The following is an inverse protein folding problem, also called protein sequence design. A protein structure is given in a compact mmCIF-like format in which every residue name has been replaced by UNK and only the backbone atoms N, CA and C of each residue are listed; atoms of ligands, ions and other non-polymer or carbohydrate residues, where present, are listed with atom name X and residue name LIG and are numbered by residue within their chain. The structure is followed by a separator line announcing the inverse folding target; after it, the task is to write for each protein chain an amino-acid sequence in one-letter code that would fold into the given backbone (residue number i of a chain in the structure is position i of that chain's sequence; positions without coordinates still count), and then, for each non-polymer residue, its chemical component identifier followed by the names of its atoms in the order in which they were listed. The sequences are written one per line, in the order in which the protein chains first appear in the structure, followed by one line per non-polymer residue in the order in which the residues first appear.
data_IF_348045036090
#
_entry.id   IF_348045036090
#
_cell.length_a   1.000
_cell.length_b   1.000
_cell.length_c   1.000
_cell.angle_alpha   90.00
_cell.angle_beta   90.00
_cell.angle_gamma   90.00
#
_symmetry.space_group_name_H-M   'P 1'
#
loop_
_entity.id
_entity.type
_entity.pdbx_description
1 polymer ?
#
# COMPACT_ATOMS: atom_id res chain seq x y z
N UNK A 1 -13.77 9.82 35.97
CA UNK A 1 -12.00 9.49 35.01
C UNK A 1 -12.20 8.55 34.07
N UNK A 2 -12.86 9.01 33.35
CA UNK A 2 -13.31 7.78 32.03
C UNK A 2 -11.82 7.77 31.40
N UNK A 3 -11.84 6.35 31.44
CA UNK A 3 -10.81 5.42 30.77
C UNK A 3 -10.36 6.43 29.28
N UNK A 4 -8.68 6.54 29.44
CA UNK A 4 -8.02 7.25 28.11
C UNK A 4 -7.44 6.12 26.92
N UNK A 5 -8.51 5.27 27.14
CA UNK A 5 -8.29 3.59 26.37
C UNK A 5 -8.79 3.08 25.16
N UNK A 6 -9.91 4.40 24.91
CA UNK A 6 -10.48 3.93 23.33
C UNK A 6 -10.18 4.73 22.20
N UNK A 7 -9.22 5.48 22.23
CA UNK A 7 -8.70 5.52 21.32
C UNK A 7 -7.82 4.83 20.26
N UNK A 8 -8.12 3.87 19.17
CA UNK A 8 -7.01 3.46 18.11
C UNK A 8 -6.01 4.22 18.53
N UNK A 9 -4.86 3.14 18.50
CA UNK A 9 -3.35 3.59 18.70
C UNK A 9 -2.99 4.41 17.52
N UNK A 10 -3.28 4.74 16.29
CA UNK A 10 -3.49 5.76 15.16
C UNK A 10 -4.17 6.62 15.11
N UNK A 11 -4.70 7.39 16.19
CA UNK A 11 -5.24 8.72 16.36
C UNK A 11 -5.39 9.44 15.15
N UNK A 12 -6.01 9.21 14.32
CA UNK A 12 -5.84 10.89 13.23
C UNK A 12 -4.96 12.23 14.07
N UNK A 13 -4.09 12.31 13.45
CA UNK A 13 -2.87 13.32 13.15
C UNK A 13 -4.10 14.38 12.98
N UNK A 14 -4.63 15.49 14.00
CA UNK A 14 -5.59 16.73 13.41
C UNK A 14 -5.38 17.22 12.33
N UNK A 15 -6.12 18.45 11.95
CA UNK A 15 -6.13 18.75 10.93
C UNK A 15 -4.48 19.34 10.24
N UNK A 16 -3.87 18.95 8.94
CA UNK A 16 -2.50 19.06 9.15
C UNK A 16 -2.04 20.50 8.93
N UNK A 17 -1.01 20.78 9.52
CA UNK A 17 -0.98 22.56 9.81
C UNK A 17 0.15 22.74 8.20
N UNK A 18 -0.49 23.90 7.73
CA UNK A 18 -0.13 24.12 5.82
C UNK A 18 1.69 23.78 6.33
N UNK A 19 2.28 23.83 7.15
CA UNK A 19 4.04 23.50 7.17
C UNK A 19 4.03 22.13 6.67
N UNK A 20 2.95 21.09 6.58
CA UNK A 20 3.02 19.79 6.25
C UNK A 20 3.45 19.96 4.96
N UNK A 21 2.28 20.17 4.47
CA UNK A 21 2.25 20.64 2.74
C UNK A 21 3.08 21.11 2.16
N UNK A 22 4.07 22.22 2.91
CA UNK A 22 5.04 23.07 1.96
C UNK A 22 6.64 22.11 2.35
N UNK A 23 7.04 21.58 1.16
CA UNK A 23 8.33 21.13 1.09
C UNK A 23 9.22 22.39 1.43
N UNK A 24 10.36 21.59 2.48
CA UNK A 24 11.11 22.53 3.04
C UNK A 24 12.35 22.32 1.78
N UNK A 25 12.49 23.57 1.57
CA UNK A 25 13.61 24.52 0.43
C UNK A 25 15.10 24.32 1.22
N UNK A 26 15.94 23.18 0.40
CA UNK A 26 17.17 23.31 0.91
C UNK A 26 18.21 24.86 0.50
N UNK A 27 18.49 24.90 1.44
CA UNK A 27 19.21 26.44 1.28
C UNK A 27 20.84 26.27 0.09
N UNK A 28 21.03 25.45 -0.21
CA UNK A 28 22.27 24.50 -1.18
C UNK A 28 22.19 25.10 -2.56
N UNK A 29 22.68 26.18 -2.83
CA UNK A 29 22.31 26.34 -4.29
C UNK A 29 22.49 25.52 -5.58
N UNK A 30 23.85 24.40 -4.51
CA UNK A 30 23.16 22.84 -5.69
C UNK A 30 22.69 22.01 -5.97
N UNK A 31 21.81 22.04 -4.61
CA UNK A 31 20.38 21.32 -4.01
C UNK A 31 19.35 21.92 -4.79
N UNK A 32 19.02 23.03 -4.60
CA UNK A 32 17.99 23.99 -5.82
C UNK A 32 17.97 23.90 -6.82
N UNK A 33 19.22 23.47 -7.76
CA UNK A 33 19.43 23.45 -8.73
C UNK A 33 18.88 22.17 -9.85
N UNK A 34 19.18 21.34 -8.49
CA UNK A 34 19.09 19.14 -8.11
C UNK A 34 17.69 19.27 -8.71
N UNK A 35 16.69 19.56 -7.34
CA UNK A 35 15.57 20.00 -7.19
C UNK A 35 14.76 20.66 -8.47
N UNK A 36 15.26 22.10 -9.13
CA UNK A 36 14.75 22.41 -9.93
C UNK A 36 14.35 21.92 -11.47
N UNK A 37 16.02 21.31 -11.71
CA UNK A 37 15.83 20.29 -12.80
C UNK A 37 14.96 19.16 -12.45
N UNK A 38 14.46 18.99 -11.42
CA UNK A 38 13.81 17.25 -11.43
C UNK A 38 12.10 18.04 -11.88
N UNK A 39 11.70 18.97 -10.88
CA UNK A 39 10.49 19.48 -11.10
C UNK A 39 10.43 20.06 -13.00
N UNK A 40 11.16 20.30 -13.24
CA UNK A 40 11.16 20.80 -14.79
C UNK A 40 11.24 19.42 -15.47
N UNK A 41 11.68 18.04 -15.44
CA UNK A 41 11.63 16.62 -15.70
C UNK A 41 9.82 16.60 -15.31
N UNK A 42 9.80 16.95 -14.35
CA UNK A 42 7.74 16.35 -14.11
C UNK A 42 6.97 17.44 -15.22
N UNK A 43 6.61 18.61 -14.80
CA UNK A 43 6.62 19.72 -15.59
C UNK A 43 6.19 18.92 -17.47
N UNK A 44 7.64 18.67 -17.78
CA UNK A 44 7.94 18.23 -19.19
C UNK A 44 6.99 16.82 -19.22
N UNK A 45 6.79 16.22 -18.36
CA UNK A 45 6.34 14.69 -18.51
C UNK A 45 5.01 15.23 -18.59
N UNK A 46 4.35 15.88 -17.60
CA UNK A 46 2.78 16.61 -17.85
C UNK A 46 2.70 16.90 -18.77
N UNK A 47 3.13 17.79 -19.35
CA UNK A 47 2.84 18.40 -21.14
C UNK A 47 3.21 17.05 -21.63
N UNK A 48 3.62 16.53 -21.69
CA UNK A 48 3.23 15.19 -22.59
C UNK A 48 2.68 13.81 -22.20
N UNK A 49 2.27 14.19 -21.28
CA UNK A 49 0.89 13.43 -20.92
C UNK A 49 -0.15 13.83 -21.20
N UNK A 50 -0.67 15.12 -21.68
CA UNK A 50 -1.68 16.17 -21.67
C UNK A 50 -2.96 15.00 -22.52
N UNK A 51 -2.45 14.35 -23.60
CA UNK A 51 -3.27 13.41 -24.63
C UNK A 51 -3.79 12.27 -23.52
N UNK A 52 -3.23 11.84 -22.70
CA UNK A 52 -3.88 10.48 -21.80
C UNK A 52 -4.54 11.38 -20.91
N UNK A 53 -3.87 12.71 -20.37
CA UNK A 53 -5.30 13.43 -19.37
C UNK A 53 -6.58 13.95 -19.88
N UNK A 54 -6.42 14.34 -21.06
CA UNK A 54 -8.20 14.50 -21.91
C UNK A 54 -8.62 13.22 -21.76
N UNK A 55 -7.98 12.30 -22.68
CA UNK A 55 -8.66 10.39 -22.44
C UNK A 55 -8.66 10.21 -21.26
N UNK A 56 -8.51 10.31 -20.02
CA UNK A 56 -9.05 10.27 -18.66
C UNK A 56 -10.49 11.10 -18.51
N UNK A 57 -9.62 12.41 -18.81
CA UNK A 57 -11.18 13.34 -18.54
C UNK A 57 -12.66 12.86 -19.38
N UNK A 58 -12.35 12.70 -20.56
CA UNK A 58 -13.44 12.32 -21.27
C UNK A 58 -13.95 11.48 -21.43
N UNK A 59 -13.28 10.08 -20.45
CA UNK A 59 -14.01 8.23 -20.01
C UNK A 59 -14.45 8.65 -18.70
N UNK A 60 -13.94 9.87 -17.67
CA UNK A 60 -14.51 10.11 -16.41
C UNK A 60 -15.99 11.15 -16.85
N UNK A 61 -15.68 12.30 -17.83
CA UNK A 61 -17.12 12.37 -17.95
C UNK A 61 -18.16 11.79 -18.45
N UNK A 62 -17.52 10.52 -18.71
CA UNK A 62 -18.95 9.36 -19.62
C UNK A 62 -19.56 8.41 -18.62
N UNK A 63 -18.36 8.22 -17.77
CA UNK A 63 -18.82 7.27 -16.61
C UNK A 63 -19.43 8.11 -15.58
N UNK A 64 -19.24 9.12 -15.50
CA UNK A 64 -20.30 10.11 -14.78
C UNK A 64 -22.19 10.06 -15.18
N UNK A 65 -21.75 9.87 -16.48
CA UNK A 65 -23.34 10.07 -16.86
C UNK A 65 -23.70 8.39 -17.12
N UNK A 66 -23.01 7.82 -17.26
CA UNK A 66 -23.23 6.00 -17.54
C UNK A 66 -22.45 5.21 -16.38
N UNK A 67 -22.58 5.01 -15.39
CA UNK A 67 -21.23 4.60 -14.47
C UNK A 67 -20.89 2.98 -15.44
N UNK A 68 -20.49 2.23 -15.63
CA UNK A 68 -19.70 0.77 -15.61
C UNK A 68 -19.39 0.23 -14.30
N UNK A 69 -19.54 0.86 -13.30
CA UNK A 69 -19.22 0.48 -11.58
C UNK A 69 -19.54 1.00 -10.57
N UNK A 70 -20.01 0.06 -9.43
CA UNK A 70 -20.39 0.84 -8.54
C UNK A 70 -19.35 1.13 -7.38
N UNK A 71 -20.46 2.06 -7.04
CA UNK A 71 -18.81 2.48 -5.42
C UNK A 71 -19.77 1.93 -4.33
N UNK A 72 -18.68 1.16 -3.24
CA UNK A 72 -19.25 0.87 -2.24
C UNK A 72 -18.59 1.59 -1.16
N UNK A 73 -19.51 1.76 0.30
CA UNK A 73 -18.38 2.11 1.37
C UNK A 73 -18.16 0.53 2.21
N UNK A 74 -16.76 0.70 2.47
CA UNK A 74 -16.02 -0.81 2.89
C UNK A 74 -15.47 -0.79 4.22
N UNK A 75 -15.70 0.87 5.03
CA UNK A 75 -14.71 1.04 5.99
C UNK A 75 -15.69 1.84 7.04
N UNK A 76 -16.97 1.17 8.02
CA UNK A 76 -17.49 1.85 8.61
C UNK A 76 -17.05 1.00 9.92
N UNK A 77 -16.98 1.63 11.27
CA UNK A 77 -17.37 3.56 11.30
C UNK A 77 -15.92 3.94 11.50
N UNK A 78 -14.70 3.49 11.19
CA UNK A 78 -13.33 4.29 11.05
C UNK A 78 -13.22 5.44 10.26
N UNK A 79 -13.32 5.12 8.84
CA UNK A 79 -13.17 5.83 7.69
C UNK A 79 -14.20 5.94 6.70
N UNK A 80 -13.70 6.97 5.88
CA UNK A 80 -15.27 7.15 5.12
C UNK A 80 -15.04 6.70 3.48
N UNK A 81 -14.06 5.20 3.52
CA UNK A 81 -13.25 4.84 2.60
C UNK A 81 -14.41 3.80 1.84
N UNK A 82 -14.31 4.16 0.35
CA UNK A 82 -14.86 3.85 -0.69
C UNK A 82 -14.05 2.60 -1.74
N UNK A 83 -14.85 1.89 -2.31
CA UNK A 83 -14.41 1.21 -3.04
C UNK A 83 -15.30 1.27 -4.67
N UNK A 84 -14.41 1.34 -5.58
CA UNK A 84 -15.05 1.37 -6.87
C UNK A 84 -14.95 -0.18 -7.89
N UNK A 85 -16.05 -0.91 -7.90
CA UNK A 85 -15.83 -2.43 -7.76
C UNK A 85 -16.27 -2.20 -9.82
N UNK A 86 -16.10 -2.48 -10.67
CA UNK A 86 -15.99 -2.67 -12.17
C UNK A 86 -16.18 -4.42 -12.43
N UNK A 87 -17.32 -4.94 -12.20
CA UNK A 87 -17.45 -6.35 -12.87
C UNK A 87 -17.58 -6.74 -14.62
N UNK A 88 -16.81 -7.71 -14.23
CA UNK A 88 -16.40 -8.39 -16.00
C UNK A 88 -17.65 -7.73 -16.75
N UNK A 89 -17.33 -7.37 -18.14
CA UNK A 89 -18.39 -7.38 -19.06
C UNK A 89 -19.03 -8.91 -19.29
N UNK A 90 -20.37 -8.44 -19.64
CA UNK A 90 -21.27 -9.48 -19.96
C UNK A 90 -21.37 -10.49 -21.20
N UNK A 91 -20.09 -10.12 -21.64
CA UNK A 91 -20.67 -10.87 -23.00
C UNK A 91 -18.63 -11.46 -22.92
N UNK A 92 -18.08 -11.54 -22.08
CA UNK A 92 -16.31 -12.13 -21.77
C UNK A 92 -16.56 -13.10 -20.62
N UNK A 93 -17.24 -12.87 -19.33
CA UNK A 93 -17.31 -13.72 -18.30
C UNK A 93 -18.69 -14.11 -17.78
N UNK A 94 -19.18 -14.83 -17.12
CA UNK A 94 -20.63 -14.90 -16.85
C UNK A 94 -20.53 -15.22 -14.97
N UNK A 95 -19.42 -16.02 -14.78
CA UNK A 95 -19.14 -15.84 -13.19
C UNK A 95 -18.03 -16.30 -12.51
N UNK A 96 -17.36 -16.35 -11.97
CA UNK A 96 -16.40 -16.60 -11.29
C UNK A 96 -14.81 -15.77 -12.00
N UNK A 97 -15.08 -14.38 -11.80
CA UNK A 97 -13.98 -13.45 -13.02
C UNK A 97 -12.76 -13.90 -11.95
N UNK A 98 -11.42 -13.90 -12.87
CA UNK A 98 -10.52 -13.03 -11.56
C UNK A 98 -10.67 -12.00 -11.47
N UNK A 99 -10.20 -11.99 -9.78
CA UNK A 99 -10.74 -10.69 -9.17
C UNK A 99 -8.92 -9.90 -9.33
N UNK A 100 -9.22 -8.57 -9.65
CA UNK A 100 -7.40 -7.72 -9.82
C UNK A 100 -7.98 -6.34 -8.80
N UNK A 101 -7.42 -6.48 -7.82
CA UNK A 101 -7.39 -5.35 -6.78
C UNK A 101 -5.69 -4.51 -7.42
N UNK A 102 -6.72 -2.96 -7.46
CA UNK A 102 -5.50 -2.14 -7.88
C UNK A 102 -5.63 -1.22 -6.35
N UNK A 103 -4.03 -1.43 -5.77
CA UNK A 103 -3.74 -0.07 -5.27
C UNK A 103 -3.48 0.89 -5.78
N UNK A 104 -4.47 1.96 -5.19
CA UNK A 104 -3.79 3.67 -5.93
C UNK A 104 -2.95 3.80 -5.29
N UNK A 105 -2.00 4.44 -5.42
CA UNK A 105 -0.30 5.02 -4.98
C UNK A 105 -1.06 6.64 -4.84
N UNK A 106 0.15 7.10 -4.26
CA UNK A 106 0.79 8.58 -4.03
C UNK A 106 1.75 8.83 -4.89
N UNK A 107 1.44 10.21 -5.61
CA UNK A 107 2.28 10.52 -6.61
C UNK A 107 3.21 11.05 -5.86
N UNK A 108 4.39 11.52 -6.21
CA UNK A 108 5.51 12.73 -5.65
C UNK A 108 5.12 13.78 -6.69
N UNK A 109 4.72 14.98 -5.49
CA UNK A 109 5.04 14.92 -4.74
C UNK A 109 4.43 14.14 -3.62
N UNK A 110 4.28 13.65 -2.74
CA UNK A 110 3.31 13.12 -1.97
C UNK A 110 2.15 13.68 -1.64
N UNK A 111 1.78 15.13 -1.96
CA UNK A 111 0.70 15.72 -1.38
C UNK A 111 -0.58 15.53 -2.41
N UNK A 112 -0.15 14.82 -3.83
CA UNK A 112 -1.15 14.53 -4.89
C UNK A 112 -1.64 12.98 -4.15
N UNK A 113 -2.76 12.64 -3.30
CA UNK A 113 -3.38 11.84 -3.29
C UNK A 113 -3.71 11.11 -4.18
N UNK A 114 -3.40 10.08 -5.14
CA UNK A 114 -4.22 9.77 -6.20
C UNK A 114 -5.84 8.50 -5.89
N UNK A 115 -6.49 9.37 -6.00
CA UNK A 115 -8.03 9.49 -5.90
C UNK A 115 -7.95 8.05 -6.89
N UNK A 116 -8.81 7.13 -6.64
CA UNK A 116 -9.43 5.77 -7.04
C UNK A 116 -10.03 5.98 -8.17
N UNK A 117 -10.28 7.00 -9.11
CA UNK A 117 -10.71 7.43 -10.08
C UNK A 117 -9.57 7.76 -11.12
N UNK A 118 -8.37 8.12 -10.86
CA UNK A 118 -7.40 8.07 -11.59
C UNK A 118 -7.01 6.61 -12.72
N UNK A 119 -7.75 5.51 -11.91
CA UNK A 119 -7.41 4.23 -12.04
C UNK A 119 -8.32 3.93 -13.05
N UNK A 120 -9.35 4.91 -13.32
CA UNK A 120 -10.61 3.98 -14.09
C UNK A 120 -10.08 3.42 -15.82
N UNK A 121 -9.75 4.52 -16.46
CA UNK A 121 -8.98 3.80 -17.56
C UNK A 121 -7.93 2.52 -17.63
N UNK A 122 -7.42 1.98 -16.78
CA UNK A 122 -7.17 0.63 -16.48
C UNK A 122 -8.13 -0.26 -15.93
N UNK A 123 -8.85 0.35 -14.61
CA UNK A 123 -10.30 -1.03 -14.48
C UNK A 123 -10.75 -0.95 -15.44
N UNK A 124 -11.44 0.06 -16.44
CA UNK A 124 -12.14 -0.38 -17.37
C UNK A 124 -11.59 -1.06 -18.90
N UNK A 125 -10.18 -1.15 -19.22
CA UNK A 125 -9.27 -1.98 -19.95
C UNK A 125 -9.53 -3.26 -19.67
N UNK A 126 -9.25 -3.66 -18.11
CA UNK A 126 -8.96 -4.76 -17.59
C UNK A 126 -10.65 -5.78 -17.51
N UNK A 127 -11.58 -4.83 -17.23
CA UNK A 127 -13.15 -5.49 -17.01
C UNK A 127 -13.29 -5.31 -18.44
N UNK A 128 -12.79 -5.36 -19.20
CA UNK A 128 -13.40 -5.75 -20.96
C UNK A 128 -12.23 -7.20 -21.19
N UNK A 129 -11.46 -7.22 -20.36
CA UNK A 129 -10.57 -8.53 -20.81
C UNK A 129 -11.23 -9.57 -19.81
N UNK A 130 -12.33 -9.35 -19.08
CA UNK A 130 -12.68 -10.66 -18.04
C UNK A 130 -12.51 -10.51 -16.58
N UNK A 131 -11.56 -9.46 -16.46
CA UNK A 131 -11.74 -9.45 -14.55
C UNK A 131 -12.64 -8.81 -14.00
N UNK A 132 -12.63 -9.45 -13.26
CA UNK A 132 -13.40 -8.14 -11.89
C UNK A 132 -12.62 -7.13 -10.94
N UNK A 133 -12.35 -5.79 -11.48
CA UNK A 133 -11.65 -5.00 -11.12
C UNK A 133 -12.15 -4.40 -9.60
N UNK A 134 -11.69 -4.54 -8.35
CA UNK A 134 -11.70 -3.25 -7.25
C UNK A 134 -10.82 -2.26 -7.58
N UNK A 135 -11.19 -1.14 -6.73
CA UNK A 135 -10.05 0.11 -6.55
C UNK A 135 -10.52 0.69 -5.44
N UNK A 136 -9.64 0.17 -4.04
CA UNK A 136 -10.01 1.08 -3.07
C UNK A 136 -9.98 2.33 -2.96
N UNK A 137 -10.22 3.09 -2.02
CA UNK A 137 -9.65 4.15 -1.54
C UNK A 137 -8.51 4.05 -0.51
N UNK A 138 -7.43 4.70 -0.33
CA UNK A 138 -6.63 4.47 0.74
C UNK A 138 -6.46 5.53 1.03
N UNK A 139 -6.48 5.57 2.48
CA UNK A 139 -5.96 6.88 3.42
C UNK A 139 -4.42 7.06 3.08
N UNK A 140 -3.10 8.35 2.55
CA UNK A 140 -1.87 8.34 2.47
C UNK A 140 -1.99 9.53 3.46
N UNK A 141 -0.45 9.89 3.62
CA UNK A 141 0.18 11.37 4.39
C UNK A 141 -0.24 12.10 3.30
N UNK A 142 -0.83 13.13 4.11
CA UNK A 142 -0.84 13.39 4.84
C UNK A 142 -1.44 13.46 6.13
N UNK A 143 -3.02 12.57 5.30
CA UNK A 143 -4.15 12.29 6.53
C UNK A 143 -3.61 11.24 7.21
N UNK A 144 -2.63 10.45 6.99
CA UNK A 144 -2.61 9.15 8.11
C UNK A 144 -0.90 9.18 7.78
N UNK A 145 -0.56 8.18 8.46
CA UNK A 145 1.03 7.30 9.04
C UNK A 145 0.79 6.06 7.77
N UNK A 146 1.42 5.15 8.11
CA UNK A 146 1.58 3.57 7.28
C UNK A 146 0.85 2.97 8.34
N UNK A 147 0.77 3.08 9.42
CA UNK A 147 -0.34 2.07 10.24
C UNK A 147 -1.48 1.77 9.46
N UNK A 148 -2.01 3.55 9.61
CA UNK A 148 -3.41 2.96 9.30
C UNK A 148 -4.11 3.22 7.49
N UNK A 149 -3.20 3.23 6.91
CA UNK A 149 -2.97 2.90 5.13
C UNK A 149 -2.95 1.11 5.28
N UNK A 150 -2.53 0.30 5.95
CA UNK A 150 -2.49 -0.59 6.47
C UNK A 150 -4.36 -1.45 7.01
N UNK A 151 -4.41 -0.37 7.81
CA UNK A 151 -5.66 -1.25 8.44
C UNK A 151 -6.71 -0.78 7.48
N UNK A 152 -6.68 0.43 6.33
CA UNK A 152 -7.59 0.36 5.37
C UNK A 152 -7.56 -0.40 4.16
N UNK A 153 -6.38 -0.62 3.82
CA UNK A 153 -5.87 -2.04 2.85
C UNK A 153 -6.54 -3.36 3.47
N UNK A 154 -6.45 -3.65 4.70
CA UNK A 154 -6.44 -5.18 5.49
C UNK A 154 -8.09 -5.07 5.26
N UNK A 155 -9.18 -3.85 5.44
CA UNK A 155 -10.29 -3.74 5.57
C UNK A 155 -11.03 -4.21 3.72
N UNK A 156 -10.33 -3.37 3.12
CA UNK A 156 -10.60 -3.21 1.46
C UNK A 156 -10.71 -4.92 1.24
N UNK A 157 -9.06 -5.26 1.57
CA UNK A 157 -9.66 -6.56 1.29
C UNK A 157 -10.45 -7.76 1.83
N UNK A 158 -10.58 -8.00 3.09
CA UNK A 158 -11.36 -8.61 4.04
C UNK A 158 -13.18 -7.83 3.35
N UNK A 159 -13.85 -7.10 2.87
CA UNK A 159 -14.23 -6.73 2.12
C UNK A 159 -14.51 -7.54 0.98
N UNK A 160 -13.58 -7.44 0.07
CA UNK A 160 -13.21 -8.14 -1.26
C UNK A 160 -13.90 -9.26 -1.20
N UNK A 161 -12.95 -10.11 -0.29
CA UNK A 161 -13.00 -11.69 -0.57
C UNK A 161 -14.49 -11.99 0.64
N UNK A 162 -15.09 -10.99 1.02
CA UNK A 162 -16.45 -11.45 1.34
C UNK A 162 -17.44 -11.46 0.50
N UNK A 163 -17.51 -10.10 -0.28
CA UNK A 163 -18.53 -9.55 -1.02
C UNK A 163 -18.07 -9.93 -2.25
N UNK A 164 -17.18 -10.51 -3.24
CA UNK A 164 -16.77 -10.07 -4.76
C UNK A 164 -17.64 -10.81 -5.03
N UNK A 165 -18.60 -12.00 -4.39
CA UNK A 165 -18.92 -13.47 -5.58
C UNK A 165 -20.15 -12.35 -5.79
N UNK A 166 -20.90 -11.84 -5.39
CA UNK A 166 -21.69 -10.57 -5.75
C UNK A 166 -22.07 -9.89 -7.01
N UNK A 167 -20.23 -9.56 -7.28
CA UNK A 167 -19.86 -8.70 -8.50
C UNK A 167 -19.31 -9.89 -9.45
N UNK A 168 -20.00 -11.07 -9.54
CA UNK A 168 -18.98 -11.94 -10.68
C UNK A 168 -17.84 -12.20 -10.26
N UNK A 169 -17.23 -12.00 -9.61
CA UNK A 169 -15.48 -12.45 -9.16
C UNK A 169 -15.70 -13.53 -8.31
N UNK A 170 -14.67 -14.56 -8.25
CA UNK A 170 -14.20 -15.24 -7.50
C UNK A 170 -13.30 -14.97 -6.53
N UNK A 171 -13.84 -15.85 -5.17
CA UNK A 171 -13.17 -14.95 -4.19
C UNK A 171 -12.00 -15.82 -3.66
N UNK A 172 -11.75 -17.26 -4.23
CA UNK A 172 -10.51 -18.17 -4.34
C UNK A 172 -8.97 -17.04 -5.70
N UNK A 173 -9.77 -16.13 -6.22
CA UNK A 173 -8.64 -15.87 -6.97
C UNK A 173 -8.70 -14.67 -7.16
N UNK A 174 -8.26 -13.88 -5.73
CA UNK A 174 -8.09 -12.26 -5.81
C UNK A 174 -6.32 -11.97 -5.82
N UNK A 175 -6.23 -10.92 -6.86
CA UNK A 175 -4.69 -10.47 -7.20
C UNK A 175 -4.96 -9.59 -6.88
N UNK A 176 -3.70 -9.08 -6.27
CA UNK A 176 -3.70 -7.61 -5.66
C UNK A 176 -2.67 -6.87 -6.29
N UNK A 177 -2.59 -5.77 -6.74
CA UNK A 177 -1.79 -4.79 -7.36
C UNK A 177 -1.44 -4.18 -6.41
N UNK A 178 0.01 -3.26 -6.82
CA UNK A 178 0.79 -2.12 -5.93
C UNK A 178 1.37 -1.77 -7.14
N UNK A 179 1.42 -0.07 -6.86
CA UNK A 179 2.56 0.64 -8.01
C UNK A 179 3.00 1.51 -7.05
N UNK A 180 4.70 1.56 -7.00
CA UNK A 180 5.21 2.89 -6.22
C UNK A 180 4.85 2.57 -4.62
N UNK A 181 4.49 3.59 -3.60
CA UNK A 181 4.09 3.23 -2.64
C UNK A 181 3.36 2.48 -1.72
N UNK A 182 2.07 2.51 -2.77
CA UNK A 182 1.33 0.88 -2.70
C UNK A 182 1.70 -0.52 -2.69
N UNK A 183 2.82 -0.39 -3.93
CA UNK A 183 3.46 -1.91 -3.54
C UNK A 183 4.49 -2.07 -2.43
N UNK A 184 4.51 -0.98 -1.73
CA UNK A 184 5.32 -1.27 -0.56
C UNK A 184 4.33 -1.41 0.90
N UNK A 185 3.22 -0.91 0.70
CA UNK A 185 2.03 -1.26 1.48
C UNK A 185 1.44 -2.35 1.25
N UNK A 186 1.65 -2.78 0.40
CA UNK A 186 0.76 -4.61 0.24
C UNK A 186 1.93 -5.56 0.47
N UNK A 187 3.12 -5.40 0.13
CA UNK A 187 4.20 -5.71 0.51
C UNK A 187 4.70 -6.44 2.01
N UNK A 188 4.62 -5.32 2.70
CA UNK A 188 4.47 -4.75 4.53
C UNK A 188 3.34 -5.45 4.70
N UNK A 189 2.04 -4.77 4.63
CA UNK A 189 0.85 -6.00 4.63
C UNK A 189 0.65 -7.31 4.95
N UNK A 190 1.21 -8.18 3.59
CA UNK A 190 1.30 -9.00 3.65
C UNK A 190 2.66 -9.80 4.21
N UNK A 191 3.64 -9.23 4.42
CA UNK A 191 4.78 -10.14 5.08
C UNK A 191 4.35 -9.88 6.80
N UNK A 192 3.79 -8.77 7.25
CA UNK A 192 3.09 -8.90 8.51
C UNK A 192 2.38 -9.54 8.76
N UNK A 193 1.07 -10.09 7.78
CA UNK A 193 -0.08 -11.14 7.73
C UNK A 193 1.05 -12.68 8.38
N UNK A 194 1.99 -12.84 7.35
CA UNK A 194 2.77 -14.20 7.19
C UNK A 194 3.24 -13.83 9.02
N UNK A 195 3.64 -13.30 9.31
CA UNK A 195 4.84 -13.23 10.34
C UNK A 195 4.14 -13.53 11.48
N UNK A 196 2.47 -12.57 11.61
CA UNK A 196 1.94 -12.97 12.73
C UNK A 196 1.29 -14.68 12.60
N UNK A 197 0.83 -14.99 11.36
CA UNK A 197 0.14 -16.41 11.27
C UNK A 197 1.55 -17.17 11.81
N UNK A 198 2.32 -17.39 11.55
CA UNK A 198 3.89 -17.99 11.02
C UNK A 198 3.73 -18.52 12.80
N UNK A 199 3.53 -17.10 13.83
CA UNK A 199 3.94 -17.46 15.28
C UNK A 199 2.57 -18.10 15.81
N UNK A 200 1.47 -17.88 15.71
CA UNK A 200 -0.04 -18.18 16.09
C UNK A 200 0.32 -19.59 15.89
N UNK A 201 0.90 -20.32 14.58
CA UNK A 201 1.03 -21.71 14.63
C UNK A 201 2.14 -22.28 15.66
N UNK A 202 3.56 -21.81 15.56
CA UNK A 202 4.39 -22.21 16.37
C UNK A 202 4.09 -21.91 18.13
N UNK A 203 2.98 -21.04 18.31
CA UNK A 203 2.28 -21.04 19.83
C UNK A 203 1.70 -22.43 19.99
N UNK A 204 1.24 -22.79 19.06
CA UNK A 204 0.53 -24.00 19.33
C UNK A 204 1.17 -25.00 19.75
N UNK A 205 2.19 -25.37 18.84
CA UNK A 205 3.14 -26.63 19.11
C UNK A 205 4.23 -26.49 20.65
N UNK A 206 4.55 -25.01 20.93
CA UNK A 206 5.24 -25.14 21.88
C UNK A 206 4.55 -24.89 22.86
N UNK A 207 3.42 -24.92 23.43
CA UNK A 207 2.63 -25.09 24.59
C UNK A 207 3.17 -25.99 25.62
N UNK A 208 3.79 -26.91 25.44
CA UNK A 208 4.47 -28.22 26.30
C UNK A 208 6.13 -27.81 26.37
N UNK A 209 6.92 -26.92 25.64
CA UNK A 209 8.21 -26.81 26.23
C UNK A 209 8.29 -25.72 27.28
N UNK A 210 9.07 -25.94 27.75
CA UNK A 210 9.35 -24.81 29.03
C UNK A 210 10.67 -24.05 28.41
N UNK A 211 10.38 -22.56 28.23
CA UNK A 211 10.78 -22.00 27.74
C UNK A 211 12.48 -21.54 28.69
N UNK A 212 13.50 -21.63 27.67
CA UNK A 212 14.95 -20.92 28.41
C UNK A 212 14.64 -19.06 28.56
N UNK A 213 15.04 -18.66 29.40
CA UNK A 213 14.89 -16.72 29.88
C UNK A 213 15.47 -16.28 28.76
N UNK A 214 16.44 -16.22 27.84
CA UNK A 214 16.60 -16.02 26.09
C UNK A 214 15.41 -16.19 25.35
N UNK A 215 14.93 -16.93 25.19
CA UNK A 215 13.46 -17.57 24.74
C UNK A 215 12.36 -16.59 25.20
N UNK A 216 12.25 -15.83 26.44
CA UNK A 216 11.70 -15.32 26.91
C UNK A 216 11.43 -13.77 26.70
N UNK A 217 12.56 -13.48 26.25
CA UNK A 217 13.11 -12.00 26.31
C UNK A 217 12.76 -11.88 24.92
N UNK A 218 13.02 -12.42 23.73
CA UNK A 218 13.04 -12.56 22.71
C UNK A 218 11.18 -12.67 22.16
N UNK A 219 10.39 -13.26 23.05
CA UNK A 219 9.35 -13.76 22.90
C UNK A 219 8.50 -12.37 23.38
N UNK A 220 8.90 -11.47 24.50
CA UNK A 220 8.64 -10.53 25.06
C UNK A 220 8.69 -9.18 24.24
N UNK A 221 9.90 -9.35 23.21
CA UNK A 221 10.97 -8.24 22.17
C UNK A 221 9.46 -8.16 20.82
N UNK A 222 9.35 -9.67 20.37
CA UNK A 222 8.75 -9.89 19.60
C UNK A 222 6.90 -9.43 19.48
N UNK A 223 6.40 -9.84 20.47
CA UNK A 223 5.16 -9.96 21.12
C UNK A 223 4.81 -8.70 21.09
N UNK A 224 6.00 -7.53 21.86
CA UNK A 224 5.53 -6.05 21.63
C UNK A 224 5.70 -5.55 20.18
N UNK A 225 6.42 -5.78 19.62
CA UNK A 225 6.63 -5.53 17.94
C UNK A 225 4.87 -5.84 17.62
N UNK A 226 4.83 -7.11 17.92
CA UNK A 226 3.60 -7.95 16.95
C UNK A 226 2.07 -6.79 17.52
N UNK A 227 2.06 -6.88 18.71
CA UNK A 227 1.17 -5.87 19.34
C UNK A 227 0.89 -4.43 17.96
N UNK A 228 2.36 -3.48 17.97
CA UNK A 228 1.55 -2.79 16.44
C UNK A 228 1.11 -3.38 15.39
N UNK A 229 1.43 -4.89 15.41
CA UNK A 229 0.85 -5.10 13.93
C UNK A 229 -0.41 -6.25 14.28
N UNK A 230 -0.93 -6.41 15.49
CA UNK A 230 -1.99 -7.24 15.92
C UNK A 230 -3.21 -7.16 14.79
N UNK A 231 -3.31 -8.08 13.67
CA UNK A 231 -4.66 -7.07 12.59
C UNK A 231 -5.44 -7.66 13.22
N UNK A 232 -6.54 -6.38 13.14
CA UNK A 232 -8.05 -6.83 13.73
C UNK A 232 -8.54 -7.20 12.68
N UNK A 233 -8.43 -7.33 11.35
CA UNK A 233 -8.97 -8.02 10.12
C UNK A 233 -7.90 -8.95 9.71
N UNK A 234 -8.51 -10.59 9.82
CA UNK A 234 -7.25 -11.15 8.63
C UNK A 234 -8.03 -11.17 7.30
N UNK A 235 -6.54 -11.23 6.56
CA UNK A 235 -6.28 -11.34 4.84
C UNK A 235 -7.17 -12.61 4.46
N UNK A 236 -8.22 -12.20 3.18
CA UNK A 236 -8.69 -13.19 2.52
C UNK A 236 -7.21 -13.98 1.71
N UNK A 237 -7.63 -15.53 1.51
CA UNK A 237 -6.65 -15.97 0.73
C UNK A 237 -6.28 -15.38 -0.69
N UNK A 238 -4.99 -14.93 -1.13
CA UNK A 238 -4.92 -14.16 -2.52
C UNK A 238 -4.00 -15.27 -3.31
N UNK A 239 -4.59 -15.18 -4.29
CA UNK A 239 -4.26 -16.04 -5.77
C UNK A 239 -2.72 -15.68 -6.12
N UNK A 240 -2.15 -14.40 -6.04
CA UNK A 240 -0.83 -13.79 -6.63
C UNK A 240 -1.05 -11.99 -6.01
N UNK A 241 0.53 -11.43 -6.24
CA UNK A 241 0.61 -9.90 -5.82
C UNK A 241 1.53 -9.63 -7.13
N UNK A 242 1.30 -8.47 -7.75
CA UNK A 242 1.17 -7.45 -8.98
C UNK A 242 2.75 -6.68 -8.05
N UNK A 243 3.89 -5.88 -7.55
CA UNK A 243 4.65 -5.07 -7.02
C UNK A 243 5.43 -4.29 -8.69
N UNK A 244 4.70 -3.37 -8.41
CA UNK A 244 5.35 -2.59 -9.50
C UNK A 244 6.00 -1.34 -9.19
N UNK A 245 7.16 -0.97 -9.79
CA UNK A 245 7.93 -0.24 -8.75
C UNK A 245 8.09 0.31 -7.60
N UNK A 246 8.26 -0.84 -6.70
CA UNK A 246 8.10 -0.77 -4.82
C UNK A 246 9.21 -0.29 -4.54
N UNK A 247 9.05 -0.08 -3.26
CA UNK A 247 10.47 0.20 -1.79
C UNK A 247 10.16 -1.15 -1.27
N UNK A 248 11.29 -1.64 -0.91
CA UNK A 248 10.69 -2.60 0.11
C UNK A 248 11.79 -2.18 1.31
N UNK A 249 12.76 -1.51 1.32
CA UNK A 249 13.39 -0.69 2.25
C UNK A 249 12.94 0.52 2.16
N UNK A 250 12.87 1.18 3.66
CA UNK A 250 12.11 2.57 3.33
C UNK A 250 13.15 3.44 3.86
N UNK A 251 14.69 3.21 4.52
CA UNK A 251 15.70 3.86 5.17
C UNK A 251 16.66 4.08 3.64
N UNK A 252 16.90 3.31 2.94
CA UNK A 252 17.50 2.82 1.88
C UNK A 252 17.34 3.41 0.67
N UNK A 253 15.78 3.56 0.49
CA UNK A 253 15.28 4.80 -0.19
C UNK A 253 15.33 5.88 0.42
N UNK A 254 15.12 6.01 1.60
CA UNK A 254 15.19 7.95 1.96
C UNK A 254 16.69 8.48 1.91
N UNK A 255 17.60 7.52 2.21
CA UNK A 255 19.04 7.76 1.34
C UNK A 255 19.51 7.82 0.31
N UNK A 256 18.72 7.10 -0.83
CA UNK A 256 18.98 7.58 -2.58
C UNK A 256 18.38 8.76 -2.79
N UNK A 257 17.11 9.16 -1.96
CA UNK A 257 16.44 10.78 -2.60
C UNK A 257 17.38 11.49 -1.62
N UNK A 258 17.73 11.44 -0.41
CA UNK A 258 18.82 12.56 0.07
C UNK A 258 19.92 12.85 -1.13
N UNK A 259 20.51 11.85 -1.40
CA UNK A 259 21.77 11.47 -2.69
C UNK A 259 20.86 12.89 -3.97
N UNK A 260 20.17 12.42 -3.76
CA UNK A 260 19.14 13.16 -5.17
C UNK A 260 18.82 14.66 -4.93
N UNK A 261 19.08 15.03 -3.57
CA UNK A 261 18.30 15.96 -3.02
C UNK A 261 16.92 16.09 -2.74
N UNK A 262 16.57 15.06 -2.95
CA UNK A 262 14.85 15.25 -3.07
C UNK A 262 14.01 14.86 -1.87
N UNK A 263 14.56 14.56 -0.87
CA UNK A 263 14.36 13.48 0.14
C UNK A 263 12.73 14.78 0.66
N UNK A 264 13.18 15.90 0.74
CA UNK A 264 11.93 16.84 1.58
C UNK A 264 10.87 17.16 0.49
N UNK A 265 11.19 16.47 -0.67
CA UNK A 265 10.00 16.63 -1.86
C UNK A 265 8.87 15.36 -1.81
N UNK A 266 9.55 13.92 -1.37
CA UNK A 266 9.21 12.91 -1.05
C UNK A 266 8.19 12.06 0.08
N UNK A 267 8.22 13.17 1.03
CA UNK A 267 7.38 13.40 2.29
C UNK A 267 7.51 11.73 2.72
N UNK A 268 8.48 10.80 2.45
CA UNK A 268 8.55 9.08 3.13
C UNK A 268 8.61 9.34 4.08
N UNK A 269 9.35 9.86 4.81
CA UNK A 269 9.91 9.35 6.01
C UNK A 269 8.78 9.97 7.31
N UNK A 270 8.06 11.09 7.07
CA UNK A 270 6.86 12.09 7.60
C UNK A 270 5.67 11.01 7.66
N UNK A 271 5.39 9.96 6.25
CA UNK A 271 4.45 8.96 6.41
C UNK A 271 4.92 7.76 7.25
N UNK A 272 6.16 7.34 6.83
CA UNK A 272 6.93 6.10 8.09
C UNK A 272 6.96 6.40 9.23
N UNK A 273 7.09 7.84 9.57
CA UNK A 273 7.08 8.11 11.04
C UNK A 273 8.66 8.73 11.43
N UNK A 274 8.26 10.02 13.05
CA UNK A 274 9.48 10.77 12.90
C UNK A 274 10.69 10.24 13.29
N UNK A 275 10.42 8.93 13.72
CA UNK A 275 11.33 8.10 14.28
C UNK A 275 11.87 6.96 13.63
N UNK A 276 13.47 6.79 13.25
CA UNK A 276 14.30 6.03 12.64
C UNK A 276 13.99 4.07 12.75
N UNK A 277 13.22 3.63 13.72
CA UNK A 277 12.65 2.75 13.99
C UNK A 277 11.53 2.46 13.39
N UNK A 278 11.07 3.56 13.61
CA UNK A 278 9.50 3.37 12.18
C UNK A 278 9.42 3.33 11.08
N UNK A 279 10.67 3.36 10.13
CA UNK A 279 11.27 3.33 9.26
C UNK A 279 11.36 1.87 8.76
N UNK A 280 12.18 1.25 10.13
CA UNK A 280 12.84 0.08 9.76
C UNK A 280 11.33 -0.82 10.38
N UNK A 281 10.75 -0.67 10.79
CA UNK A 281 9.56 -1.51 10.94
C UNK A 281 8.39 -1.49 10.30
N UNK A 282 8.43 -0.17 9.37
CA UNK A 282 7.50 -0.42 8.70
C UNK A 282 8.12 -0.58 6.92
N UNK A 283 9.82 -1.39 6.99
CA UNK A 283 10.49 -1.49 5.35
C UNK A 283 10.36 -3.12 5.41
N UNK A 284 9.47 -3.85 4.38
CA UNK A 284 9.08 -4.75 4.45
C UNK A 284 10.58 -5.91 4.76
N UNK A 285 11.27 -5.77 3.87
CA UNK A 285 12.91 -6.33 3.89
C UNK A 285 13.26 -6.39 5.54
N UNK A 286 13.46 -5.64 6.34
CA UNK A 286 13.70 -5.20 7.62
C UNK A 286 13.12 -6.50 8.21
N UNK A 287 11.72 -6.34 8.13
CA UNK A 287 10.45 -7.24 8.61
C UNK A 287 10.86 -9.21 8.20
N UNK A 288 11.00 -9.10 7.07
CA UNK A 288 11.44 -10.33 6.58
C UNK A 288 12.67 -10.55 7.03
N UNK A 289 14.09 -9.67 7.17
CA UNK A 289 15.29 -10.10 8.36
C UNK A 289 15.01 -10.57 8.82
N UNK A 290 14.11 -10.04 10.23
CA UNK A 290 13.84 -10.24 11.67
C UNK A 290 13.17 -11.55 11.98
N UNK A 291 12.23 -11.84 11.12
CA UNK A 291 11.52 -13.25 11.13
C UNK A 291 11.76 -14.28 10.16
N UNK A 292 12.92 -14.38 9.79
CA UNK A 292 13.48 -15.33 8.57
C UNK A 292 13.44 -16.78 8.79
N UNK A 293 13.96 -16.62 10.40
CA UNK A 293 13.80 -17.90 11.17
C UNK A 293 12.70 -18.52 11.99
N UNK A 294 11.52 -17.47 11.85
CA UNK A 294 10.99 -17.99 12.13
C UNK A 294 9.51 -17.90 11.14
N UNK A 295 9.60 -17.12 10.35
CA UNK A 295 8.72 -17.13 8.92
C UNK A 295 8.14 -18.72 8.42
N UNK A 296 6.91 -18.74 8.07
CA UNK A 296 6.08 -19.79 6.97
C UNK A 296 6.16 -19.01 6.01
N UNK A 297 6.91 -19.39 4.81
CA UNK A 297 6.20 -18.50 3.69
C UNK A 297 4.85 -19.47 2.78
N UNK A 298 4.48 -20.35 3.45
CA UNK A 298 3.18 -21.09 3.42
C UNK A 298 1.82 -20.02 3.43
N UNK A 299 1.76 -19.04 4.27
CA UNK A 299 1.58 -18.08 4.37
C UNK A 299 1.64 -16.82 3.87
N UNK A 300 2.44 -16.67 2.81
CA UNK A 300 2.32 -15.21 2.00
C UNK A 300 1.59 -16.24 0.34
N UNK A 301 1.31 -15.29 -0.68
CA UNK A 301 0.45 -15.55 -1.17
C UNK A 301 1.48 -16.21 -2.51
N UNK A 302 1.15 -17.59 -3.13
CA UNK A 302 1.70 -18.35 -3.98
C UNK A 302 2.46 -18.13 -5.39
N UNK A 303 1.87 -16.18 -5.96
CA UNK A 303 2.44 -16.09 -7.12
C UNK A 303 2.85 -14.65 -6.93
N UNK A 304 4.05 -14.19 -7.31
CA UNK A 304 4.70 -13.13 -7.10
C UNK A 304 5.59 -12.56 -8.67
N UNK A 305 4.72 -11.44 -9.04
CA UNK A 305 5.07 -10.69 -10.19
C UNK A 305 5.96 -9.06 -9.51
N UNK A 306 6.83 -9.34 -9.73
CA UNK A 306 7.72 -7.81 -9.59
C UNK A 306 8.28 -7.23 -10.59
N UNK A 307 8.01 -5.94 -10.90
CA UNK A 307 7.95 -5.53 -11.89
C UNK A 307 8.38 -3.43 -11.84
N UNK A 308 9.79 -3.41 -12.44
CA UNK A 308 10.96 -2.39 -11.64
C UNK A 308 11.25 -1.81 -13.25
N UNK A 309 11.53 -0.22 -13.09
CA UNK A 309 11.90 0.28 -14.15
C UNK A 309 13.54 0.51 -14.05
N UNK A 310 14.39 0.13 -14.87
CA UNK A 310 15.82 -0.16 -14.86
C UNK A 310 16.47 1.44 -14.79
N UNK A 311 15.58 2.20 -15.04
CA UNK A 311 16.17 4.23 -15.14
C UNK A 311 14.95 5.41 -13.95
N UNK A 312 14.20 4.23 -13.21
CA UNK A 312 13.39 4.59 -12.23
C UNK A 312 14.63 5.61 -11.35
N UNK A 313 14.24 6.60 -11.20
CA UNK A 313 15.20 7.93 -10.48
C UNK A 313 14.53 7.87 -9.21
N UNK A 314 13.43 7.40 -8.62
CA UNK A 314 13.06 7.85 -7.02
C UNK A 314 12.78 6.43 -6.55
N UNK A 315 12.49 5.55 -6.72
CA UNK A 315 12.79 4.07 -6.20
C UNK A 315 13.79 3.47 -7.28
N UNK A 316 15.27 3.33 -6.57
CA UNK A 316 16.25 2.72 -7.82
C UNK A 316 16.02 0.97 -7.71
N UNK A 317 16.48 0.34 -9.04
CA UNK A 317 15.85 -1.22 -9.29
C UNK A 317 16.69 -1.68 -8.09
N UNK A 318 17.30 -1.67 -6.82
CA UNK A 318 18.06 -2.39 -6.04
C UNK A 318 16.48 -2.71 -5.03
N UNK A 319 16.08 -1.89 -4.70
CA UNK A 319 14.77 -2.04 -3.92
C UNK A 319 13.79 -3.28 -4.33
N UNK A 320 13.65 -3.21 -5.74
CA UNK A 320 13.12 -4.84 -6.16
C UNK A 320 14.34 -6.17 -5.72
N UNK A 321 15.13 -6.40 -5.69
CA UNK A 321 16.74 -7.04 -5.75
C UNK A 321 16.25 -7.57 -3.99
N UNK A 322 15.53 -6.32 -3.24
CA UNK A 322 15.88 -7.06 -1.66
C UNK A 322 14.59 -7.51 -1.17
N UNK A 323 13.49 -8.00 -2.23
CA UNK A 323 12.09 -8.39 -1.81
C UNK A 323 12.81 -10.12 -2.25
#
# INVERSE_FOLDING_TARGET
VVAQSDRPPYAMIGPPSLSKYIPFVPFSPLRCLKVAKIVCEFIWLGVRSMGSFWYWYSLYKTQKKSPEYETVLYSLPFSHNCLDIYPPDVGVVSQNAIVLMIVPTSFFPSFISCNRKLYMPMALRMRKLGYCVVVPDISYYPACQIPQSVVDLRLALSWVGAHIFSYKGDPSRIYVMGMGISSELVALTLVQEAAVMSRVVRRQDDENKDPSSEEELDRLKFNKLMEIYAPQVRLPSLAGVVLAAGMSDVIKCYLHNVEMGTEHLGMLRRWAGPRQYQCIIHSPTHLLNKTKDKFDPAFLPPNFLLIHGGRDKFVPISQAALL
#
